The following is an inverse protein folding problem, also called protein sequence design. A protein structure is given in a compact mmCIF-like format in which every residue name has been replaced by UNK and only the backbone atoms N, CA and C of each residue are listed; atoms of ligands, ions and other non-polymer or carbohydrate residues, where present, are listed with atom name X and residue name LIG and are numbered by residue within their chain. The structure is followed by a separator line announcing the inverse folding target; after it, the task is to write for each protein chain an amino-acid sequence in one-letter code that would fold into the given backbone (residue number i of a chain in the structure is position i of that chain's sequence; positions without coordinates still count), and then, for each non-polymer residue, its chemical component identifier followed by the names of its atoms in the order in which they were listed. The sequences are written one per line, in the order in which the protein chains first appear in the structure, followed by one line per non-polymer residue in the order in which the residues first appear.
data_IF_147394859305
#
_entry.id   IF_147394859305
#
_cell.length_a   1.000
_cell.length_b   1.000
_cell.length_c   1.000
_cell.angle_alpha   90.00
_cell.angle_beta   90.00
_cell.angle_gamma   90.00
#
_symmetry.space_group_name_H-M   'P 1'
#
loop_
_entity.id
_entity.type
_entity.pdbx_description
1 polymer ?
#
# COMPACT_ATOMS: atom_id res chain seq x y z
N UNK A 1 -40.08 -5.14 -3.81
CA UNK A 1 -39.47 -4.69 -2.27
C UNK A 1 -38.17 -4.22 -2.95
N UNK A 2 -37.73 -3.17 -2.42
CA UNK A 2 -36.81 -1.88 -2.47
C UNK A 2 -35.87 -2.61 -1.04
N UNK A 3 -34.63 -2.97 -1.97
CA UNK A 3 -33.21 -2.89 -0.54
C UNK A 3 -32.92 -2.03 -0.12
N UNK A 4 -33.15 -1.66 1.13
CA UNK A 4 -32.60 -0.25 2.15
C UNK A 4 -31.18 -0.81 2.08
N UNK A 5 -30.59 0.51 1.52
CA UNK A 5 -28.86 -0.15 1.64
C UNK A 5 -28.70 0.52 2.66
N UNK A 6 -27.73 -0.02 3.88
CA UNK A 6 -27.83 -0.16 5.14
C UNK A 6 -26.34 1.18 4.85
N UNK A 7 -26.73 2.15 5.73
CA UNK A 7 -25.95 3.58 6.17
C UNK A 7 -24.28 2.82 5.43
N UNK A 8 -23.19 3.59 4.60
CA UNK A 8 -22.16 3.05 3.97
C UNK A 8 -21.26 2.88 5.58
N UNK A 9 -19.88 1.51 5.21
CA UNK A 9 -18.99 1.42 5.89
C UNK A 9 -18.03 2.38 4.51
N UNK A 10 -17.50 3.56 5.48
CA UNK A 10 -16.37 3.98 4.89
C UNK A 10 -15.21 3.54 5.00
N UNK A 11 -15.20 3.01 3.76
CA UNK A 11 -13.46 1.64 3.78
C UNK A 11 -12.48 3.04 4.62
N UNK A 12 -11.34 2.69 5.59
CA UNK A 12 -10.25 3.24 6.01
C UNK A 12 -9.19 4.39 5.07
N UNK A 13 -9.02 4.99 5.09
CA UNK A 13 -8.54 6.29 4.78
C UNK A 13 -7.16 5.52 4.36
N UNK A 14 -6.17 5.16 5.77
CA UNK A 14 -5.12 4.31 5.38
C UNK A 14 -5.48 2.63 6.39
N UNK A 15 -4.71 2.23 5.40
CA UNK A 15 -4.78 0.17 5.59
C UNK A 15 -3.26 -0.09 5.64
N UNK A 16 -2.48 -0.94 7.02
CA UNK A 16 -1.44 -0.91 6.71
C UNK A 16 -1.45 -2.51 6.77
N UNK A 17 -0.95 -3.36 5.74
CA UNK A 17 -1.03 -5.06 6.18
C UNK A 17 0.40 -5.82 5.94
N UNK A 18 1.06 -6.82 6.27
CA UNK A 18 1.59 -8.04 6.47
C UNK A 18 1.15 -8.94 4.55
N UNK A 19 1.85 -8.42 3.54
CA UNK A 19 1.66 -8.82 2.36
C UNK A 19 1.89 -10.33 2.58
N UNK A 20 1.62 -11.83 1.84
CA UNK A 20 2.14 -12.78 1.33
C UNK A 20 3.67 -12.45 0.52
N UNK A 21 4.03 -11.43 -0.14
CA UNK A 21 5.32 -11.08 -0.85
C UNK A 21 6.20 -10.44 0.11
N UNK A 22 6.35 -11.17 1.89
CA UNK A 22 7.14 -10.72 2.61
C UNK A 22 7.38 -9.49 2.64
N UNK A 23 6.60 -7.89 2.15
CA UNK A 23 6.92 -6.70 2.84
C UNK A 23 5.35 -5.79 3.25
N UNK A 24 5.57 -5.22 4.20
CA UNK A 24 4.34 -4.45 4.66
C UNK A 24 3.31 -3.80 3.26
N UNK A 25 2.49 -3.71 3.04
CA UNK A 25 1.63 -2.66 1.84
C UNK A 25 0.68 -1.67 2.98
N UNK A 26 1.06 -0.58 2.91
CA UNK A 26 0.59 0.73 2.94
C UNK A 26 -0.23 0.85 1.96
N UNK A 27 -1.51 1.08 1.70
CA UNK A 27 -2.84 1.76 0.92
C UNK A 27 -3.09 3.07 1.94
N UNK A 28 -2.67 3.74 1.02
CA UNK A 28 -3.18 5.43 1.81
C UNK A 28 -3.89 6.20 0.30
N UNK A 29 -5.21 6.86 0.66
CA UNK A 29 -5.87 7.32 -0.41
C UNK A 29 -4.86 8.51 -1.54
N UNK A 30 -4.61 9.05 -0.86
CA UNK A 30 -3.42 9.99 -1.18
C UNK A 30 -1.80 10.18 -1.00
N UNK A 31 -1.46 9.63 -2.31
CA UNK A 31 -0.15 9.11 -2.65
C UNK A 31 0.10 10.63 -3.38
N UNK A 32 1.32 11.49 -2.88
CA UNK A 32 2.03 12.17 -4.14
C UNK A 32 3.59 12.05 -4.68
N UNK A 33 3.19 11.81 -5.37
CA UNK A 33 5.28 11.25 -5.66
C UNK A 33 5.85 12.39 -6.17
N UNK A 34 7.18 12.71 -6.01
CA UNK A 34 7.45 13.81 -6.84
C UNK A 34 8.89 13.27 -7.29
N UNK A 35 8.94 13.11 -8.74
CA UNK A 35 10.39 12.31 -9.24
C UNK A 35 10.76 13.19 -10.37
N UNK A 36 12.23 13.01 -10.60
CA UNK A 36 13.12 13.25 -11.77
C UNK A 36 11.83 13.04 -13.22
N UNK A 37 12.00 13.90 -13.99
CA UNK A 37 11.50 13.61 -15.00
C UNK A 37 11.90 12.53 -15.82
N UNK A 38 13.30 11.88 -15.37
CA UNK A 38 14.14 10.80 -16.46
C UNK A 38 13.42 9.56 -15.69
N UNK A 39 12.91 9.73 -14.48
CA UNK A 39 12.37 8.40 -13.99
C UNK A 39 11.23 8.60 -14.01
N UNK A 40 10.19 9.36 -14.38
CA UNK A 40 9.07 9.26 -15.11
C UNK A 40 9.16 8.84 -16.41
N UNK A 41 9.53 8.96 -17.51
CA UNK A 41 9.98 8.67 -18.89
C UNK A 41 10.35 7.31 -18.68
N UNK A 42 11.27 6.51 -17.90
CA UNK A 42 11.33 5.28 -17.56
C UNK A 42 10.52 4.38 -17.20
N UNK A 43 9.74 5.13 -15.87
CA UNK A 43 8.60 4.17 -15.47
C UNK A 43 7.83 3.86 -17.08
N UNK A 44 7.12 5.51 -17.78
CA UNK A 44 6.43 5.16 -18.76
C UNK A 44 6.70 4.30 -19.73
N UNK A 45 7.75 3.99 -19.76
CA UNK A 45 8.94 2.97 -20.70
C UNK A 45 7.98 1.62 -20.12
N UNK A 46 8.68 1.05 -18.77
CA UNK A 46 8.14 0.32 -18.29
C UNK A 46 6.63 -0.86 -18.07
N UNK A 47 6.09 0.82 -18.63
CA UNK A 47 4.40 -0.02 -18.17
C UNK A 47 3.92 -0.21 -19.90
N UNK A 48 4.66 0.75 -20.49
CA UNK A 48 4.19 0.09 -22.45
C UNK A 48 4.74 -0.74 -22.25
N UNK A 49 6.07 -1.31 -22.07
CA UNK A 49 6.75 -3.01 -22.30
C UNK A 49 5.96 -3.84 -21.58
N UNK A 50 5.13 -3.33 -20.50
CA UNK A 50 4.53 -4.57 -19.77
C UNK A 50 3.08 -4.59 -20.43
N UNK A 51 2.70 -3.42 -20.47
CA UNK A 51 0.98 -3.39 -21.65
C UNK A 51 1.55 -4.41 -22.71
N UNK A 52 2.51 -4.09 -23.68
CA UNK A 52 2.57 -5.06 -25.00
C UNK A 52 3.11 -6.07 -24.34
N UNK A 53 3.72 -6.74 -23.97
CA UNK A 53 3.64 -8.49 -23.13
C UNK A 53 2.49 -8.43 -22.73
N UNK A 54 1.75 -7.69 -22.24
CA UNK A 54 0.84 -8.48 -21.94
C UNK A 54 -0.65 -8.81 -23.06
N UNK A 55 -0.30 -7.82 -24.04
CA UNK A 55 -1.27 -7.70 -25.47
C UNK A 55 -0.43 -9.13 -26.04
N UNK A 56 0.56 -9.45 -26.11
CA UNK A 56 1.33 -10.57 -26.61
C UNK A 56 0.25 -11.75 -26.21
N UNK A 57 0.36 -11.83 -24.83
CA UNK A 57 0.51 -12.73 -24.27
C UNK A 57 -1.02 -13.25 -23.40
N UNK A 58 -2.01 -12.65 -24.40
CA UNK A 58 -3.47 -12.91 -23.60
C UNK A 58 -3.88 -14.12 -23.47
N UNK A 59 -4.16 -15.07 -23.81
CA UNK A 59 -4.26 -15.99 -23.12
C UNK A 59 -3.80 -16.91 -22.38
N UNK A 60 -3.02 -16.24 -21.74
CA UNK A 60 -2.20 -16.92 -20.19
C UNK A 60 -1.63 -16.21 -19.64
N UNK A 61 -2.50 -14.98 -19.59
CA UNK A 61 -1.71 -13.65 -18.84
C UNK A 61 -3.00 -13.73 -17.64
N UNK A 62 -3.11 -14.42 -16.37
CA UNK A 62 -3.37 -14.26 -14.81
C UNK A 62 -3.22 -12.66 -14.43
N UNK A 63 -3.49 -12.08 -14.34
CA UNK A 63 -3.55 -10.56 -13.85
C UNK A 63 -2.69 -10.51 -12.51
N UNK A 64 -1.42 -10.28 -13.59
CA UNK A 64 0.02 -10.31 -12.37
C UNK A 64 -0.58 -8.81 -12.11
N UNK A 65 -0.41 -8.06 -10.86
CA UNK A 65 -0.28 -7.02 -11.19
C UNK A 65 1.12 -6.30 -11.62
N UNK A 66 0.80 -5.19 -12.09
CA UNK A 66 2.26 -4.62 -12.65
C UNK A 66 2.71 -3.40 -10.90
N UNK A 67 3.88 -4.07 -10.74
CA UNK A 67 4.66 -3.50 -9.57
C UNK A 67 5.93 -2.43 -10.06
N UNK A 68 5.69 -1.40 -9.48
CA UNK A 68 6.79 -0.41 -9.74
C UNK A 68 7.13 -0.10 -8.08
N UNK A 69 8.41 0.02 -7.46
CA UNK A 69 9.40 0.00 -6.41
C UNK A 69 10.08 1.41 -7.33
N UNK A 70 9.28 2.40 -6.01
CA UNK A 70 9.91 4.03 -5.74
C UNK A 70 10.94 3.97 -4.88
N UNK A 71 12.04 4.74 -4.97
CA UNK A 71 13.33 4.74 -3.63
C UNK A 71 13.01 5.51 -2.75
N UNK A 72 11.89 6.48 -3.01
CA UNK A 72 11.11 7.92 -2.51
C UNK A 72 10.03 8.54 -3.02
N UNK A 73 8.82 8.69 -1.37
CA UNK A 73 7.83 8.64 -1.58
C UNK A 73 7.57 9.55 -0.30
N UNK A 74 6.80 10.81 -1.31
CA UNK A 74 6.15 11.56 -0.15
C UNK A 74 4.85 11.32 0.18
N UNK A 75 4.54 10.94 1.77
CA UNK A 75 2.70 11.16 1.43
C UNK A 75 2.43 12.29 2.06
N UNK A 76 1.50 12.93 1.44
CA UNK A 76 0.83 13.96 2.38
C UNK A 76 -0.07 13.39 3.01
N UNK A 77 -0.36 14.39 4.37
CA UNK A 77 -1.40 13.55 5.10
C UNK A 77 -2.40 14.92 5.75
N UNK A 78 -3.63 14.76 5.42
CA UNK A 78 -4.49 16.13 6.39
C UNK A 78 -4.59 16.16 7.22
N UNK A 79 -4.49 17.42 8.16
CA UNK A 79 -4.78 17.52 9.60
C UNK A 79 -5.68 16.79 10.24
N UNK A 80 -6.72 16.26 9.30
CA UNK A 80 -8.30 15.71 10.06
C UNK A 80 -7.66 14.20 9.95
N UNK A 81 -7.15 13.24 8.81
CA UNK A 81 -6.71 12.25 8.65
C UNK A 81 -5.44 11.60 9.25
N UNK A 82 -4.35 12.76 9.90
CA UNK A 82 -3.65 11.97 10.56
C UNK A 82 -3.33 11.31 11.55
N UNK A 83 -4.45 11.09 12.61
CA UNK A 83 -4.73 10.06 13.72
C UNK A 83 -4.63 9.25 13.11
N UNK A 84 -6.05 8.63 12.00
CA UNK A 84 -6.05 7.30 11.26
C UNK A 84 -4.94 6.62 10.93
N UNK A 85 -3.97 7.92 10.60
CA UNK A 85 -3.02 7.56 9.25
C UNK A 85 -1.79 7.05 10.81
N UNK A 86 -1.32 7.33 11.57
CA UNK A 86 -0.31 7.17 12.36
C UNK A 86 -0.99 6.16 13.09
N UNK A 87 -1.64 5.67 13.56
CA UNK A 87 -2.43 4.36 13.85
C UNK A 87 -1.70 3.45 13.08
N UNK A 88 -2.31 3.35 11.87
CA UNK A 88 -1.87 2.24 10.65
C UNK A 88 -0.71 2.26 10.94
N UNK A 89 0.34 2.81 10.87
CA UNK A 89 2.02 3.02 10.74
C UNK A 89 2.40 2.59 11.96
N UNK A 90 1.36 2.99 13.18
CA UNK A 90 2.38 2.37 14.79
C UNK A 90 2.01 0.97 14.61
N UNK A 91 1.03 0.65 13.99
CA UNK A 91 -0.04 -0.90 14.42
C UNK A 91 1.27 -1.45 13.65
N UNK A 92 1.83 -1.36 12.45
CA UNK A 92 2.43 -2.34 11.32
C UNK A 92 4.11 -1.65 12.18
N UNK A 93 4.58 -1.16 12.27
CA UNK A 93 5.78 -0.95 12.77
C UNK A 93 5.67 -1.97 14.58
N UNK A 94 4.79 -1.65 15.21
CA UNK A 94 4.53 -2.82 16.31
C UNK A 94 4.97 -4.26 15.84
N UNK A 95 3.89 -4.96 15.13
CA UNK A 95 4.10 -6.08 14.75
C UNK A 95 5.07 -6.30 13.50
N UNK A 96 6.30 -5.66 12.89
CA UNK A 96 7.14 -5.63 12.06
C UNK A 96 8.26 -5.65 13.49
N UNK A 97 8.49 -5.19 14.38
CA UNK A 97 9.29 -5.12 15.64
C UNK A 97 9.15 -6.56 16.39
N UNK A 98 8.15 -7.07 16.59
CA UNK A 98 7.55 -7.74 17.42
C UNK A 98 7.66 -7.68 18.65
N UNK A 99 6.83 -6.38 18.85
CA UNK A 99 6.90 -5.72 20.05
C UNK A 99 6.29 -6.10 21.46
N UNK A 100 5.34 -6.87 21.15
CA UNK A 100 4.41 -7.56 21.76
C UNK A 100 5.25 -8.83 22.64
N UNK A 101 6.00 -9.51 21.92
CA UNK A 101 7.19 -10.62 22.19
C UNK A 101 8.01 -9.66 23.38
N UNK A 102 8.54 -9.38 22.63
CA UNK A 102 9.50 -8.15 23.46
C UNK A 102 9.08 -7.57 24.90
N UNK A 103 8.20 -6.99 24.68
CA UNK A 103 7.39 -6.92 26.18
C UNK A 103 6.85 -7.42 26.78
N UNK A 104 6.33 -9.02 26.26
CA UNK A 104 6.37 -10.19 27.10
C UNK A 104 7.33 -10.62 27.55
N UNK A 105 8.37 -10.78 27.44
CA UNK A 105 9.67 -11.56 27.37
C UNK A 105 10.52 -10.53 28.49
N UNK A 106 9.86 -9.12 28.77
CA UNK A 106 10.95 -8.08 29.75
C UNK A 106 9.72 -8.41 31.14
N UNK A 107 8.26 -9.10 31.17
CA UNK A 107 7.73 -8.96 32.27
C UNK A 107 7.86 -10.27 32.65
N UNK A 108 8.52 -11.12 32.17
CA UNK A 108 8.33 -12.56 32.49
C UNK A 108 10.07 -12.87 33.19
N UNK A 109 10.75 -11.50 33.54
CA UNK A 109 12.28 -11.40 33.60
C UNK A 109 11.93 -11.00 34.66
#
# INVERSE_FOLDING_TARGET
MTQHSTPGHRHPLASLHKCNCGKYHLNYRYIRLTMMKSTLLSLMEECYEWDDKRRRDAGNYRITPFVVMLGFVSVAVAPEDFDEFNEAVQQGAREALHIDELVQQFRTS
#
